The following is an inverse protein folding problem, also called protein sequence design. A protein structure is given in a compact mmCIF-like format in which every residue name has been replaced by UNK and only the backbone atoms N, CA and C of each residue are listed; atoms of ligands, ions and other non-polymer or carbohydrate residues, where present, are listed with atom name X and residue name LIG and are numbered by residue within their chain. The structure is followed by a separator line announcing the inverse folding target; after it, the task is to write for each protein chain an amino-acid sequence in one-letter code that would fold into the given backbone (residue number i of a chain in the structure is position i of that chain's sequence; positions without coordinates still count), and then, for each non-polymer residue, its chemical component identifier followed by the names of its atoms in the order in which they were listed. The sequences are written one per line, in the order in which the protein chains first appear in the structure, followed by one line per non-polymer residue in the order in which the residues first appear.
data_IF_766280096478
#
_entry.id   IF_766280096478
#
_cell.length_a   1.000
_cell.length_b   1.000
_cell.length_c   1.000
_cell.angle_alpha   90.00
_cell.angle_beta   90.00
_cell.angle_gamma   90.00
#
_symmetry.space_group_name_H-M   'P 1'
#
loop_
_entity.id
_entity.type
_entity.pdbx_description
1 polymer ?
#
# COMPACT_ATOMS: atom_id res chain seq x y z
N UNK A 1 13.66 -2.90 4.42
CA UNK A 1 13.08 -3.65 5.91
C UNK A 1 12.02 -2.93 6.33
N UNK A 2 10.79 -2.26 4.98
CA UNK A 2 10.08 -1.74 5.90
C UNK A 2 8.25 -1.91 5.31
N UNK A 3 8.25 -2.66 4.24
CA UNK A 3 7.04 -2.45 3.70
C UNK A 3 5.90 -3.46 4.09
N UNK A 4 6.16 -4.43 4.64
CA UNK A 4 5.07 -4.94 5.36
C UNK A 4 4.88 -4.87 6.95
N UNK A 5 6.13 -4.07 7.75
CA UNK A 5 5.47 -3.95 8.89
C UNK A 5 4.44 -2.77 8.94
N UNK A 6 4.34 -1.53 7.84
CA UNK A 6 3.23 -1.17 7.65
C UNK A 6 1.91 -1.21 7.06
N UNK A 7 1.81 -2.60 5.92
CA UNK A 7 0.38 -2.90 5.75
C UNK A 7 -0.03 -3.69 6.87
N UNK A 8 0.38 -3.55 8.11
CA UNK A 8 -0.28 -4.17 9.25
C UNK A 8 -0.94 -3.16 10.59
N UNK A 9 -0.17 -2.10 10.18
CA UNK A 9 -0.78 -0.65 11.12
C UNK A 9 -2.56 -0.71 10.23
N UNK A 10 -2.79 -1.61 9.54
CA UNK A 10 -3.84 -1.30 8.62
C UNK A 10 -5.39 -2.00 9.43
N UNK A 11 -5.40 -2.01 10.88
CA UNK A 11 -6.31 -2.57 11.80
C UNK A 11 -6.89 -1.40 13.02
N UNK A 12 -6.08 -0.42 12.77
CA UNK A 12 -6.58 1.04 13.09
C UNK A 12 -7.33 2.03 11.89
N UNK A 13 -8.05 2.28 11.59
CA UNK A 13 -8.70 3.47 10.69
C UNK A 13 -8.67 4.35 11.64
N UNK A 14 -7.67 5.55 11.56
CA UNK A 14 -7.77 6.66 11.89
C UNK A 14 -9.00 7.42 11.79
N UNK A 15 -9.60 8.05 12.84
CA UNK A 15 -11.01 8.71 13.18
C UNK A 15 -10.63 9.85 11.39
N UNK A 16 -11.89 10.21 10.93
CA UNK A 16 -11.59 11.08 9.92
C UNK A 16 -11.34 12.29 10.40
N UNK A 17 -11.66 12.71 11.68
CA UNK A 17 -11.23 14.08 12.34
C UNK A 17 -9.93 13.90 12.41
N UNK A 18 -9.32 12.88 13.33
CA UNK A 18 -7.61 12.96 12.71
C UNK A 18 -7.18 13.13 11.57
N UNK A 19 -7.92 12.79 10.86
CA UNK A 19 -7.25 12.41 9.49
C UNK A 19 -7.22 14.04 8.97
N UNK A 20 -8.14 15.27 8.82
CA UNK A 20 -8.55 15.86 8.53
C UNK A 20 -7.54 17.04 9.32
N UNK A 21 -7.40 16.42 10.90
CA UNK A 21 -6.18 17.75 11.26
C UNK A 21 -4.84 17.26 10.52
N UNK A 22 -4.68 15.96 10.20
CA UNK A 22 -3.05 15.78 9.61
C UNK A 22 -3.12 16.60 8.23
N UNK A 23 -4.40 16.37 7.53
CA UNK A 23 -4.15 17.56 6.45
C UNK A 23 -4.15 18.72 6.33
N UNK A 24 -4.83 19.47 7.79
CA UNK A 24 -4.59 20.59 7.63
C UNK A 24 -3.05 21.31 8.27
N UNK A 25 -2.25 20.28 9.23
CA UNK A 25 -1.12 21.01 9.78
C UNK A 25 -0.18 20.67 8.65
N UNK A 26 -0.47 19.68 7.74
CA UNK A 26 0.75 19.27 6.38
C UNK A 26 0.29 20.47 5.41
N UNK A 27 -0.60 21.08 5.40
CA UNK A 27 -1.20 22.84 4.54
C UNK A 27 -0.95 23.44 5.01
N UNK A 28 -0.04 23.56 6.36
CA UNK A 28 0.36 24.75 7.19
C UNK A 28 1.73 24.26 7.41
N UNK A 29 2.32 23.57 6.45
CA UNK A 29 3.49 23.40 5.99
C UNK A 29 4.52 22.77 7.23
N UNK A 30 3.59 22.07 8.08
CA UNK A 30 4.32 21.51 9.35
C UNK A 30 5.21 20.01 9.00
N UNK A 31 5.99 19.68 9.34
CA UNK A 31 7.25 17.80 8.65
C UNK A 31 5.90 17.10 9.56
N UNK A 32 6.30 15.93 8.36
CA UNK A 32 5.49 14.71 9.28
C UNK A 32 5.54 14.57 10.57
N UNK A 33 7.33 14.64 10.65
CA UNK A 33 7.62 14.31 12.31
C UNK A 33 7.06 15.34 13.01
N UNK A 34 6.94 16.85 12.63
CA UNK A 34 6.11 17.51 14.05
C UNK A 34 4.88 16.97 13.50
N UNK A 35 4.11 16.67 12.55
CA UNK A 35 2.29 16.69 13.33
C UNK A 35 2.64 15.15 13.53
N UNK A 36 3.20 14.21 13.49
CA UNK A 36 3.20 12.90 14.46
C UNK A 36 3.29 13.34 16.19
N UNK A 37 4.61 13.70 16.21
CA UNK A 37 4.57 14.41 17.62
C UNK A 37 3.38 15.20 18.34
N UNK A 38 3.03 16.19 17.34
CA UNK A 38 1.70 16.74 17.93
C UNK A 38 0.33 16.17 18.44
N UNK A 39 -0.01 15.21 17.19
CA UNK A 39 -1.04 14.43 17.22
C UNK A 39 -0.92 13.13 18.04
N UNK A 40 0.44 12.76 18.85
CA UNK A 40 0.97 11.79 19.16
C UNK A 40 0.25 10.59 18.77
N UNK A 41 0.60 10.71 16.84
CA UNK A 41 0.11 9.99 16.02
C UNK A 41 1.74 9.01 15.29
N UNK A 42 1.93 7.85 15.09
CA UNK A 42 3.33 7.52 14.69
C UNK A 42 3.62 8.60 13.37
N UNK A 43 4.73 9.01 13.01
CA UNK A 43 5.65 9.62 11.90
C UNK A 43 4.92 9.02 10.75
N UNK A 44 5.27 7.16 11.01
CA UNK A 44 5.03 6.32 9.93
C UNK A 44 3.66 6.89 9.51
N UNK A 45 2.67 6.62 10.38
CA UNK A 45 0.96 6.84 9.74
C UNK A 45 0.47 7.73 8.95
N UNK A 46 1.24 8.71 9.75
CA UNK A 46 1.53 10.53 8.97
C UNK A 46 1.54 10.52 7.27
N UNK A 47 2.89 9.95 7.43
CA UNK A 47 3.71 9.70 5.75
C UNK A 47 2.91 8.60 5.21
N UNK A 48 2.10 7.72 5.52
CA UNK A 48 1.52 7.10 4.74
C UNK A 48 -0.26 7.71 4.06
N UNK A 49 -0.74 8.72 5.29
CA UNK A 49 -1.82 9.23 4.93
C UNK A 49 -1.59 10.33 4.04
N UNK A 50 -0.49 11.51 4.45
CA UNK A 50 -0.36 12.47 3.16
C UNK A 50 0.49 11.53 1.97
N UNK A 51 0.89 10.74 1.97
CA UNK A 51 1.37 9.71 0.25
C UNK A 51 -0.23 9.22 0.10
N UNK A 52 -1.32 8.66 0.67
CA UNK A 52 -2.44 8.84 0.19
C UNK A 52 -2.82 9.84 -0.27
N UNK A 53 -3.09 10.97 0.07
CA UNK A 53 -3.57 12.11 -0.25
C UNK A 53 -3.06 12.49 -1.63
N UNK A 54 -1.98 12.89 -1.65
CA UNK A 54 -1.35 12.98 -2.64
C UNK A 54 -1.52 12.00 -4.10
N UNK A 55 -1.42 10.83 -3.98
CA UNK A 55 -2.17 9.92 -4.69
C UNK A 55 -3.39 9.82 -5.32
N UNK A 56 -4.44 10.69 -4.83
CA UNK A 56 -5.61 10.85 -5.30
C UNK A 56 -6.02 12.01 -6.08
N UNK A 57 -7.00 12.10 -6.89
CA UNK A 57 -7.24 13.01 -8.11
C UNK A 57 -7.99 14.38 -7.47
N UNK A 58 -7.34 14.39 -5.66
CA UNK A 58 -7.95 15.71 -5.23
C UNK A 58 -6.63 16.33 -4.58
N UNK A 59 -6.74 17.67 -4.83
CA UNK A 59 -5.38 18.72 -3.74
C UNK A 59 -5.85 18.17 -2.26
N UNK A 60 -4.39 18.57 -1.51
CA UNK A 60 -5.18 18.46 0.24
C UNK A 60 -5.69 19.85 0.13
N UNK A 61 -5.94 20.91 -0.65
CA UNK A 61 -6.94 21.96 0.01
C UNK A 61 -8.42 21.54 -0.07
N UNK A 62 -8.66 21.06 -1.67
CA UNK A 62 -9.98 20.20 -1.81
C UNK A 62 -10.30 19.46 -0.78
N UNK A 63 -9.50 18.52 -0.37
CA UNK A 63 -9.59 17.63 0.66
C UNK A 63 -9.96 18.17 1.92
N UNK A 64 -9.46 19.24 2.01
CA UNK A 64 -10.06 20.08 3.45
C UNK A 64 -11.78 20.80 3.28
N UNK A 65 -12.06 20.31 2.21
CA UNK A 65 -13.69 21.41 2.02
C UNK A 65 -14.63 19.86 1.87
N UNK A 66 -13.99 18.83 1.90
CA UNK A 66 -14.74 17.78 2.07
C UNK A 66 -15.62 17.23 3.81
N UNK A 67 -16.34 16.79 3.80
CA UNK A 67 -17.10 16.57 5.17
C UNK A 67 -16.11 15.17 5.74
N UNK A 68 -16.37 15.23 6.71
CA UNK A 68 -15.28 14.04 7.01
C UNK A 68 -15.59 12.63 7.22
N UNK A 69 -17.15 12.38 6.62
CA UNK A 69 -17.25 11.09 6.06
C UNK A 69 -17.14 10.84 4.83
N UNK A 70 -17.19 12.08 3.85
CA UNK A 70 -16.08 11.67 2.55
C UNK A 70 -15.04 11.32 2.38
N UNK A 71 -14.10 12.22 3.50
CA UNK A 71 -12.67 12.25 3.40
C UNK A 71 -12.53 10.50 3.84
N UNK A 72 -13.43 10.34 5.11
CA UNK A 72 -12.88 8.46 5.58
C UNK A 72 -13.32 7.70 4.55
N UNK A 73 -14.51 7.73 3.46
CA UNK A 73 -15.04 7.29 2.60
C UNK A 73 -13.38 6.86 1.38
N UNK A 74 -13.32 8.58 1.00
CA UNK A 74 -12.14 8.30 0.18
C UNK A 74 -10.66 7.38 0.52
N UNK A 75 -10.22 7.35 1.64
CA UNK A 75 -9.20 6.81 1.82
C UNK A 75 -9.63 5.35 2.28
N UNK A 76 -10.47 4.89 2.51
CA UNK A 76 -10.84 3.61 2.54
C UNK A 76 -11.12 3.16 1.45
N UNK A 77 -11.60 3.38 0.02
CA UNK A 77 -11.55 2.99 -0.91
C UNK A 77 -10.26 2.89 -1.69
N UNK A 78 -9.23 4.00 -1.46
CA UNK A 78 -7.98 4.03 -1.64
C UNK A 78 -7.13 2.83 -1.28
N UNK A 79 -6.83 2.29 0.04
CA UNK A 79 -6.73 1.27 1.07
C UNK A 79 -7.04 0.32 0.33
N UNK A 80 -8.42 0.15 0.11
CA UNK A 80 -9.09 -1.39 -0.54
C UNK A 80 -8.36 -1.57 -1.74
N UNK A 81 -8.27 -0.31 -2.52
CA UNK A 81 -7.80 -0.60 -3.97
C UNK A 81 -6.62 -1.30 -3.85
N UNK A 82 -5.33 -0.54 -3.24
CA UNK A 82 -3.97 -1.17 -2.90
C UNK A 82 -3.82 -2.50 -2.39
N UNK A 83 -4.53 -2.78 -1.49
CA UNK A 83 -4.73 -4.21 -1.10
C UNK A 83 -4.83 -5.15 -1.77
N UNK A 84 -6.14 -4.87 -3.13
CA UNK A 84 -6.58 -5.69 -4.19
C UNK A 84 -4.96 -5.91 -5.00
N UNK A 85 -4.07 -4.86 -5.39
CA UNK A 85 -3.03 -4.69 -6.43
C UNK A 85 -2.39 -5.59 -5.72
N UNK A 86 -2.17 -4.83 -4.55
CA UNK A 86 -0.86 -5.68 -3.93
C UNK A 86 -1.03 -7.75 -4.14
N UNK A 87 -2.41 -7.92 -3.61
CA UNK A 87 -2.61 -9.22 -3.48
C UNK A 87 -2.59 -9.71 -4.51
N UNK A 88 -3.21 -9.05 -5.68
CA UNK A 88 -2.84 -9.88 -7.40
C UNK A 88 -1.61 -9.94 -7.72
N UNK A 89 -0.65 -8.75 -7.33
CA UNK A 89 1.14 -9.11 -7.81
C UNK A 89 1.57 -10.11 -6.75
N UNK A 90 1.19 -10.49 -5.75
CA UNK A 90 1.51 -11.44 -5.42
C UNK A 90 0.98 -12.83 -5.44
N UNK A 91 -0.22 -12.99 -5.78
CA UNK A 91 -0.25 -14.14 -6.24
C UNK A 91 0.52 -14.28 -7.88
N UNK A 92 0.48 -13.70 -8.77
CA UNK A 92 1.14 -13.21 -9.95
C UNK A 92 2.68 -13.72 -9.65
N UNK A 93 3.64 -13.50 -8.80
CA UNK A 93 4.82 -13.90 -8.24
C UNK A 93 4.87 -15.20 -7.72
N UNK A 94 3.76 -16.18 -7.05
CA UNK A 94 3.53 -17.63 -6.63
C UNK A 94 3.48 -17.71 -7.89
N UNK A 95 2.88 -17.61 -8.83
CA UNK A 95 2.84 -18.24 -10.27
C UNK A 95 3.98 -18.26 -10.94
N UNK A 96 4.46 -17.43 -11.12
CA UNK A 96 5.66 -17.08 -11.42
C UNK A 96 7.37 -17.30 -11.35
N UNK A 97 7.09 -17.90 -9.70
CA UNK A 97 8.04 -18.44 -9.02
C UNK A 97 8.06 -20.07 -9.04
N UNK A 98 6.77 -20.32 -9.47
CA UNK A 98 6.62 -22.28 -9.43
C UNK A 98 7.38 -22.68 -11.01
N UNK A 99 7.64 -21.80 -12.12
CA UNK A 99 7.86 -21.87 -13.27
C UNK A 99 9.57 -21.64 -13.29
N UNK A 100 10.03 -21.29 -12.09
CA UNK A 100 11.70 -20.38 -12.15
C UNK A 100 12.36 -21.31 -12.89
N UNK A 101 12.58 -22.57 -13.52
CA UNK A 101 13.35 -23.34 -13.73
C UNK A 101 13.39 -23.80 -15.33
N UNK A 102 12.94 -23.11 -16.11
CA UNK A 102 12.84 -22.37 -17.65
C UNK A 102 14.16 -21.82 -18.12
N UNK A 103 14.54 -22.33 -19.15
CA UNK A 103 15.61 -21.12 -19.69
C UNK A 103 15.06 -20.17 -20.45
N UNK A 104 16.25 -19.14 -19.80
CA UNK A 104 15.73 -18.27 -20.48
C UNK A 104 14.72 -17.25 -18.89
N UNK A 105 14.46 -17.70 -18.08
CA UNK A 105 14.22 -16.71 -16.94
C UNK A 105 14.42 -15.47 -16.76
N UNK A 106 14.05 -14.14 -17.35
CA UNK A 106 14.31 -12.79 -16.81
C UNK A 106 13.06 -11.99 -16.54
N UNK A 107 13.25 -11.51 -15.42
CA UNK A 107 12.53 -11.12 -14.91
C UNK A 107 11.85 -9.74 -15.22
N UNK A 108 12.46 -9.26 -16.05
CA UNK A 108 11.86 -8.11 -17.50
C UNK A 108 11.06 -8.35 -18.51
N UNK A 109 11.34 -10.27 -18.77
CA UNK A 109 9.88 -10.56 -19.47
C UNK A 109 9.00 -10.37 -18.55
N UNK A 110 8.99 -10.96 -17.77
CA UNK A 110 7.85 -11.65 -16.67
C UNK A 110 6.97 -10.43 -16.30
N UNK A 111 7.73 -9.16 -16.31
CA UNK A 111 7.37 -8.12 -15.62
C UNK A 111 6.36 -7.51 -16.84
N UNK A 112 6.79 -7.73 -18.31
CA UNK A 112 5.81 -7.42 -19.21
C UNK A 112 4.96 -8.28 -19.63
N UNK A 113 4.66 -9.30 -18.98
CA UNK A 113 3.42 -10.11 -19.36
C UNK A 113 2.47 -9.76 -18.37
N UNK A 114 3.32 -9.51 -16.80
CA UNK A 114 2.30 -9.00 -15.86
C UNK A 114 1.79 -7.63 -15.90
N UNK A 115 2.11 -6.75 -17.00
CA UNK A 115 2.12 -5.36 -17.34
C UNK A 115 0.73 -5.31 -18.30
N UNK A 116 0.92 -6.35 -19.37
CA UNK A 116 0.21 -6.30 -20.20
C UNK A 116 -1.69 -7.57 -19.46
N UNK A 117 -1.62 -7.92 -18.05
CA UNK A 117 -2.75 -8.87 -17.94
C UNK A 117 -2.79 -7.91 -17.04
N UNK A 118 -2.80 -6.81 -16.34
CA UNK A 118 -3.00 -5.96 -15.03
C UNK A 118 -3.40 -4.32 -15.30
N UNK A 119 -4.70 -3.82 -15.28
CA UNK A 119 -5.24 -2.64 -15.50
C UNK A 119 -3.99 -0.80 -14.97
N UNK A 120 -3.77 -1.61 -13.55
CA UNK A 120 -3.12 -0.51 -13.08
C UNK A 120 -1.39 -1.72 -12.22
N UNK A 121 -0.86 -1.35 -13.11
CA UNK A 121 0.30 -2.18 -12.86
C UNK A 121 1.31 -1.48 -11.59
N UNK A 122 2.11 -2.11 -11.23
CA UNK A 122 3.22 -1.55 -10.71
C UNK A 122 4.42 -0.89 -11.68
N UNK A 123 5.06 -0.17 -11.20
CA UNK A 123 6.61 0.20 -12.09
C UNK A 123 7.20 -0.84 -11.96
N UNK A 124 8.06 -0.83 -12.93
CA UNK A 124 9.20 -1.81 -12.58
C UNK A 124 10.00 -1.85 -11.41
N UNK A 125 10.20 -0.66 -11.11
CA UNK A 125 11.31 -0.11 -10.09
C UNK A 125 10.41 -1.22 -8.84
N UNK A 126 9.63 -0.42 -8.68
CA UNK A 126 8.25 -1.34 -7.44
C UNK A 126 8.12 -2.50 -7.29
N UNK A 127 8.07 -3.23 -8.74
CA UNK A 127 7.95 -4.68 -8.82
C UNK A 127 9.18 -5.68 -8.17
N UNK A 128 10.53 -4.50 -8.68
CA UNK A 128 11.70 -5.30 -8.31
C UNK A 128 11.82 -5.38 -6.97
N UNK A 129 11.52 -4.23 -6.47
CA UNK A 129 11.46 -4.28 -4.42
C UNK A 129 10.60 -5.33 -4.16
N UNK A 130 9.13 -5.25 -4.51
CA UNK A 130 8.67 -5.90 -4.27
C UNK A 130 8.54 -7.48 -4.32
N UNK A 131 9.64 -7.78 -5.27
CA UNK A 131 10.08 -9.26 -5.52
C UNK A 131 10.78 -9.68 -5.06
N UNK A 132 12.48 -9.09 -4.54
CA UNK A 132 12.80 -9.04 -3.80
C UNK A 132 12.73 -8.97 -2.32
N UNK A 133 11.64 -8.62 -1.68
CA UNK A 133 11.07 -8.83 -0.51
C UNK A 133 10.35 -10.05 -0.32
N UNK A 134 9.52 -10.39 -1.40
CA UNK A 134 8.82 -12.12 -0.94
C UNK A 134 9.98 -12.54 -1.30
N UNK A 135 10.66 -12.83 -1.79
CA UNK A 135 12.62 -13.61 -2.16
C UNK A 135 13.22 -13.55 -1.12
N UNK A 136 13.31 -12.52 -0.53
CA UNK A 136 14.80 -12.37 0.49
C UNK A 136 14.24 -13.00 2.27
N UNK A 137 12.40 -12.76 2.21
CA UNK A 137 11.37 -13.47 3.77
C UNK A 137 11.58 -15.05 3.70
N UNK A 138 13.14 -15.63 4.13
CA UNK A 138 12.00 -17.08 4.52
C UNK A 138 11.31 -17.60 5.24
N UNK A 139 9.73 -18.08 4.73
CA UNK A 139 8.93 -18.14 5.63
C UNK A 139 7.67 -17.59 6.15
N UNK A 140 6.73 -17.67 5.13
CA UNK A 140 5.48 -17.10 5.23
C UNK A 140 4.72 -17.89 4.47
N UNK A 141 4.40 -19.10 4.12
CA UNK A 141 3.87 -20.06 3.22
C UNK A 141 2.84 -20.83 4.06
N UNK A 142 2.49 -20.29 5.22
CA UNK A 142 1.84 -21.14 6.20
C UNK A 142 0.19 -20.18 6.56
N UNK A 143 -0.24 -19.62 5.89
CA UNK A 143 -1.62 -19.79 6.41
C UNK A 143 -2.79 -19.35 5.36
N UNK A 144 -2.78 -20.36 4.71
CA UNK A 144 -4.36 -20.82 3.75
C UNK A 144 -4.50 -22.19 3.78
N UNK A 145 -4.81 -22.64 5.03
CA UNK A 145 -5.34 -24.28 5.66
C UNK A 145 -5.62 -24.00 7.04
N UNK A 146 -6.72 -23.34 7.18
CA UNK A 146 -8.02 -23.68 7.63
C UNK A 146 -9.25 -23.29 7.74
N UNK A 147 -9.86 -23.33 6.49
CA UNK A 147 -11.19 -23.55 5.89
C UNK A 147 -11.38 -24.79 5.05
N UNK A 148 -11.02 -25.78 5.27
CA UNK A 148 -11.87 -27.60 5.11
C UNK A 148 -10.68 -28.56 5.88
N UNK A 149 -11.82 -28.93 6.86
CA UNK A 149 -11.71 -30.21 7.53
C UNK A 149 -13.03 -29.89 8.81
N UNK A 150 -13.82 -30.51 8.21
CA UNK A 150 -14.82 -31.14 9.28
C UNK A 150 -16.05 -30.29 10.08
#
# INVERSE_FOLDING_TARGET
MLYRRFFLDMANKLDPMDLKQILSLHNEGLSNRQIGDLLSISRNTVNNYIKLAKSSDYSIREMLTMDPHQLGELFTAHTTLITNRYDELMAWFDKVNQQRNHPGFTFMYHYQEYQGQVSNPYSYTQFMVEKTVKLTTPGRNKMTTLASLN
#
